data_IF_829116867446
#
_entry.id   IF_829116867446
#
_cell.length_a   1.000
_cell.length_b   1.000
_cell.length_c   1.000
_cell.angle_alpha   90.00
_cell.angle_beta   90.00
_cell.angle_gamma   90.00
#
_symmetry.space_group_name_H-M   'P 1'
#
loop_
_entity.id
_entity.type
_entity.pdbx_description
1 polymer ?
#
# COMPACT_ATOMS: atom_id res chain seq x y z
N UNK A 1 -0.97 -9.80 11.01
CA UNK A 1 -0.16 -9.14 9.84
C UNK A 1 0.83 -7.50 9.18
N UNK A 2 2.14 -8.16 9.04
CA UNK A 2 3.17 -7.69 8.21
C UNK A 2 2.49 -6.61 7.59
N UNK A 3 1.95 -6.65 6.33
CA UNK A 3 0.92 -5.38 5.38
C UNK A 3 0.97 -4.26 6.42
N UNK A 4 -0.14 -4.33 7.33
CA UNK A 4 -0.75 -3.60 7.84
C UNK A 4 0.68 -2.23 8.56
N UNK A 5 1.58 -3.29 9.46
CA UNK A 5 2.88 -2.40 10.28
C UNK A 5 3.71 -1.63 8.58
N UNK A 6 3.68 -2.53 7.24
CA UNK A 6 4.33 -1.65 6.56
C UNK A 6 3.85 -0.46 5.95
N UNK A 7 2.46 -0.70 5.59
CA UNK A 7 1.53 0.62 6.15
C UNK A 7 1.57 1.95 7.17
N UNK A 8 2.15 1.70 7.81
CA UNK A 8 2.29 2.49 8.81
C UNK A 8 0.62 2.72 9.53
N UNK A 9 0.06 1.71 9.80
CA UNK A 9 -1.27 1.49 10.08
C UNK A 9 -1.34 0.51 11.72
N UNK A 10 -2.39 0.43 12.16
CA UNK A 10 -2.39 -0.54 13.26
C UNK A 10 -3.32 -1.79 13.10
N UNK A 11 -2.65 -2.98 13.16
CA UNK A 11 -3.02 -4.65 13.15
C UNK A 11 -4.50 -4.24 12.97
N UNK A 12 -5.14 -5.06 12.22
CA UNK A 12 -6.62 -5.21 12.17
C UNK A 12 -7.47 -4.03 11.92
N UNK A 13 -6.88 -2.68 11.21
CA UNK A 13 -7.47 -1.53 11.08
C UNK A 13 -8.04 -1.70 10.25
N UNK A 14 -9.67 -0.81 9.95
CA UNK A 14 -10.86 -1.45 8.93
C UNK A 14 -10.09 -0.79 7.22
N UNK A 15 -10.72 -1.58 6.79
CA UNK A 15 -10.15 -1.91 5.10
C UNK A 15 -10.41 -0.51 4.77
N UNK A 16 -11.19 0.31 5.00
CA UNK A 16 -11.50 2.04 4.85
C UNK A 16 -10.42 2.82 4.88
N UNK A 17 -9.33 2.22 6.16
CA UNK A 17 -8.38 3.23 6.64
C UNK A 17 -6.99 2.80 5.49
N UNK A 18 -7.18 1.95 5.63
CA UNK A 18 -6.04 0.92 4.67
C UNK A 18 -6.12 1.58 3.16
N UNK A 19 -7.37 1.83 2.43
CA UNK A 19 -7.35 2.42 1.66
C UNK A 19 -6.87 3.86 0.96
N UNK A 20 -7.76 4.19 2.48
CA UNK A 20 -7.05 5.90 2.74
C UNK A 20 -5.40 6.10 2.64
N UNK A 21 -5.28 5.59 3.23
CA UNK A 21 -2.98 5.27 3.27
C UNK A 21 -2.53 5.25 2.10
N UNK A 22 -3.27 3.59 1.57
CA UNK A 22 -2.78 3.46 0.59
C UNK A 22 -2.51 4.51 -0.54
N UNK A 23 -4.09 5.59 -1.33
CA UNK A 23 -3.99 6.79 -1.41
C UNK A 23 -3.06 7.39 -1.53
N UNK A 24 -3.16 8.22 0.31
CA UNK A 24 -1.52 9.16 0.48
C UNK A 24 -0.58 8.72 0.15
N UNK A 25 -0.45 6.99 0.29
CA UNK A 25 1.05 6.77 -0.18
C UNK A 25 1.53 6.99 -1.62
N UNK A 26 0.37 6.32 -2.37
CA UNK A 26 0.77 6.76 -3.60
C UNK A 26 0.94 8.18 -4.36
N UNK A 27 0.01 8.78 -3.50
CA UNK A 27 0.32 10.09 -4.17
C UNK A 27 1.43 10.50 -3.72
N UNK A 28 1.72 10.53 -2.42
CA UNK A 28 3.34 11.01 -1.94
C UNK A 28 4.49 10.49 -2.87
N UNK A 29 4.87 9.06 -2.88
CA UNK A 29 5.64 8.17 -3.94
C UNK A 29 5.35 8.55 -5.03
N UNK A 30 4.66 9.31 -5.82
CA UNK A 30 3.75 9.12 -7.02
C UNK A 30 5.93 9.40 -7.60
N UNK A 31 5.71 8.80 -9.01
CA UNK A 31 6.82 8.59 -9.84
C UNK A 31 7.29 9.73 -10.77
N UNK A 32 5.75 10.29 -11.25
CA UNK A 32 5.64 12.00 -11.35
C UNK A 32 6.57 13.19 -11.30
N UNK A 33 6.54 12.58 -9.42
CA UNK A 33 6.87 13.85 -8.78
C UNK A 33 8.48 13.01 -8.38
N UNK A 34 9.11 12.38 -8.95
CA UNK A 34 10.47 11.72 -8.47
C UNK A 34 10.83 11.64 -9.92
N UNK A 35 10.43 12.12 -11.51
CA UNK A 35 10.85 12.03 -12.70
C UNK A 35 12.21 12.94 -13.16
N UNK A 36 13.09 13.42 -11.87
CA UNK A 36 13.94 14.23 -12.09
C UNK A 36 15.27 13.28 -11.96
N UNK A 37 15.75 12.18 -11.27
CA UNK A 37 16.19 11.10 -11.95
C UNK A 37 15.95 9.87 -12.02
N UNK A 38 16.61 8.86 -12.48
CA UNK A 38 16.08 7.56 -12.58
C UNK A 38 16.41 6.51 -11.77
N UNK A 39 17.48 6.97 -10.46
CA UNK A 39 17.61 6.22 -9.51
C UNK A 39 16.04 6.47 -8.63
N UNK A 40 15.69 7.90 -8.51
CA UNK A 40 14.85 8.48 -7.68
C UNK A 40 13.66 7.59 -8.37
N UNK A 41 13.11 7.34 -9.34
CA UNK A 41 12.29 6.81 -10.61
C UNK A 41 12.29 5.08 -9.86
N UNK A 42 13.38 4.49 -9.69
CA UNK A 42 13.79 3.22 -9.37
C UNK A 42 13.27 2.97 -8.02
N UNK A 43 13.57 4.06 -7.42
CA UNK A 43 13.02 4.12 -5.46
C UNK A 43 11.82 3.78 -5.73
N UNK A 44 11.21 4.98 -6.29
CA UNK A 44 9.05 5.22 -6.01
C UNK A 44 8.74 4.31 -6.48
N UNK A 45 9.10 3.28 -7.62
CA UNK A 45 8.48 2.26 -8.44
C UNK A 45 8.75 1.26 -7.35
N UNK A 46 10.00 0.79 -6.50
CA UNK A 46 9.94 -0.19 -5.64
C UNK A 46 9.09 0.38 -4.70
N UNK A 47 9.19 1.31 -4.25
CA UNK A 47 8.25 1.47 -2.99
C UNK A 47 6.91 1.48 -3.33
N UNK A 48 6.37 2.13 -4.31
CA UNK A 48 4.88 2.25 -4.81
C UNK A 48 4.51 0.23 -5.03
N UNK A 49 5.62 -0.51 -5.81
CA UNK A 49 5.36 -1.89 -6.12
C UNK A 49 5.22 -2.30 -4.51
N UNK A 50 5.53 -1.93 -3.63
CA UNK A 50 5.95 -2.75 -2.26
C UNK A 50 4.35 -2.21 -1.37
N UNK A 51 4.05 -1.47 -1.52
CA UNK A 51 2.42 -0.69 -0.93
C UNK A 51 1.21 -1.26 -1.66
N UNK A 52 1.31 -1.15 -3.07
CA UNK A 52 0.92 -2.00 -4.02
C UNK A 52 0.20 -3.42 -3.07
N UNK A 53 1.09 -4.13 -3.14
CA UNK A 53 1.90 -5.19 -2.34
C UNK A 53 1.51 -5.73 -0.96
N UNK A 54 1.58 -4.93 0.04
CA UNK A 54 0.66 -4.81 0.83
C UNK A 54 -0.98 -4.92 0.77
N UNK A 55 -0.96 -3.57 0.62
CA UNK A 55 -2.32 -3.75 0.16
C UNK A 55 -3.16 -4.54 -0.75
N UNK A 56 -2.81 -5.38 -1.46
CA UNK A 56 -3.63 -6.46 -2.26
C UNK A 56 -3.69 -7.14 -1.10
N UNK A 57 -2.32 -7.85 -0.41
CA UNK A 57 -2.53 -9.33 0.66
C UNK A 57 -3.59 -9.05 1.63
N UNK A 58 -3.79 -7.27 2.27
CA UNK A 58 -4.71 -7.26 2.83
C UNK A 58 -6.32 -7.32 2.47
N UNK A 59 -6.00 -6.81 1.39
CA UNK A 59 -7.64 -6.83 0.11
C UNK A 59 -7.64 -8.18 0.03
N UNK A 60 -7.27 -9.37 -0.10
CA UNK A 60 -7.32 -10.56 -0.42
C UNK A 60 -7.72 -11.56 0.91
N UNK A 61 -6.97 -10.93 2.01
CA UNK A 61 -7.76 -11.64 3.74
C UNK A 61 -8.86 -11.12 3.79
N UNK A 62 -9.30 -9.72 3.66
CA UNK A 62 -10.49 -9.44 3.82
C UNK A 62 -11.74 -10.15 3.19
N UNK A 63 -11.28 -10.40 1.82
CA UNK A 63 -11.90 -11.08 0.81
C UNK A 63 -12.59 -12.23 1.06
N UNK A 64 -11.64 -13.34 1.57
CA UNK A 64 -11.13 -14.67 2.38
C UNK A 64 -12.11 -14.53 3.44
N UNK A 65 -12.37 -13.30 4.79
CA UNK A 65 -13.26 -13.46 5.57
C UNK A 65 -14.55 -13.23 5.27
N UNK A 66 -14.88 -12.67 3.87
CA UNK A 66 -16.36 -12.01 3.94
C UNK A 66 -16.92 -13.12 2.70
N UNK A 67 -16.01 -14.05 2.38
CA UNK A 67 -16.41 -15.23 2.00
C UNK A 67 -16.76 -16.17 2.62
N UNK A 68 -15.92 -16.39 4.03
CA UNK A 68 -16.32 -17.71 4.97
C UNK A 68 -17.67 -16.78 6.25
N UNK A 69 -18.44 -15.90 5.44
CA UNK A 69 -19.01 -15.72 6.55
C UNK A 69 -20.98 -15.79 5.93
#
# INVERSE_FOLDING_TARGET
MEAYRYLGLAPFCPFSEVKSRYKELQKKHHPDRHASSPEDLKKANALSARINAAYQLIEAWEEAKRSHR
#
